data_IF_950520682714
#
_entry.id   IF_950520682714
#
_cell.length_a   1.000
_cell.length_b   1.000
_cell.length_c   1.000
_cell.angle_alpha   90.00
_cell.angle_beta   90.00
_cell.angle_gamma   90.00
#
_symmetry.space_group_name_H-M   'P 1'
#
loop_
_entity.id
_entity.type
_entity.pdbx_description
1 polymer ?
#
# COMPACT_ATOMS: atom_id res chain seq x y z
N UNK A 1 -9.14 25.68 -49.09
CA UNK A 1 -9.48 24.62 -47.60
C UNK A 1 -8.41 24.90 -47.00
N UNK A 2 -8.04 25.85 -46.14
CA UNK A 2 -6.72 25.47 -45.14
C UNK A 2 -6.79 24.46 -44.37
N UNK A 3 -6.50 23.11 -44.12
CA UNK A 3 -6.46 21.97 -43.29
C UNK A 3 -5.54 22.80 -42.05
N UNK A 4 -6.57 23.05 -40.85
CA UNK A 4 -5.65 23.33 -39.58
C UNK A 4 -5.01 22.72 -39.23
N UNK A 5 -3.67 22.43 -39.27
CA UNK A 5 -2.66 21.64 -38.88
C UNK A 5 -3.18 21.95 -36.96
N UNK A 6 -3.99 21.41 -36.25
CA UNK A 6 -3.72 20.79 -34.75
C UNK A 6 -2.06 20.76 -34.59
N UNK A 7 -1.51 21.73 -33.95
CA UNK A 7 -0.41 21.84 -33.16
C UNK A 7 -0.90 20.58 -31.97
N UNK A 8 -0.74 19.50 -31.61
CA UNK A 8 -0.92 18.86 -30.65
C UNK A 8 0.76 19.31 -30.33
N UNK A 9 1.43 19.88 -28.92
CA UNK A 9 2.22 20.43 -28.49
C UNK A 9 2.77 18.91 -28.00
N UNK A 10 3.49 17.96 -28.36
CA UNK A 10 4.65 17.16 -28.02
C UNK A 10 4.68 17.71 -26.17
N UNK A 11 4.10 17.36 -25.25
CA UNK A 11 4.19 17.17 -23.94
C UNK A 11 6.22 16.81 -24.04
N UNK A 12 6.85 17.68 -22.93
CA UNK A 12 8.23 17.40 -23.20
C UNK A 12 8.58 15.62 -22.85
N UNK A 13 7.72 15.53 -21.59
CA UNK A 13 7.85 14.01 -21.02
C UNK A 13 7.29 13.16 -21.60
N UNK A 14 6.99 13.25 -23.05
CA UNK A 14 6.71 12.21 -24.35
C UNK A 14 8.20 11.83 -24.93
N UNK A 15 8.52 12.85 -24.80
CA UNK A 15 10.61 12.72 -25.21
C UNK A 15 11.36 12.44 -24.72
N UNK A 16 10.35 11.84 -23.10
CA UNK A 16 11.87 11.51 -22.30
C UNK A 16 11.45 9.90 -22.09
N UNK A 17 12.36 9.15 -22.08
CA UNK A 17 12.37 7.64 -21.57
C UNK A 17 12.03 7.29 -20.76
N UNK A 18 11.28 8.15 -19.87
CA UNK A 18 10.32 7.67 -18.46
C UNK A 18 9.14 6.87 -18.70
N UNK A 19 8.97 6.02 -20.21
CA UNK A 19 7.57 5.21 -20.56
C UNK A 19 7.89 4.23 -20.39
N UNK A 20 6.80 3.56 -19.25
CA UNK A 20 6.91 1.90 -19.26
C UNK A 20 7.52 1.79 -17.69
N UNK A 21 6.62 0.20 -17.02
CA UNK A 21 7.06 0.27 -16.67
C UNK A 21 8.56 -1.55 -16.11
N UNK A 22 8.60 -1.78 -17.58
CA UNK A 22 10.02 -2.34 -17.89
C UNK A 22 11.21 -1.82 -17.72
N UNK A 23 11.46 -0.59 -17.82
CA UNK A 23 12.91 -0.02 -17.63
C UNK A 23 12.01 1.29 -17.19
N UNK A 24 12.18 0.88 -16.13
CA UNK A 24 11.66 1.98 -14.69
C UNK A 24 12.24 2.45 -14.21
N UNK A 25 12.66 4.32 -14.48
CA UNK A 25 13.70 4.60 -14.27
C UNK A 25 14.20 5.03 -12.67
N UNK A 26 12.70 5.48 -12.10
CA UNK A 26 12.57 4.97 -10.55
C UNK A 26 13.33 4.04 -9.91
N UNK A 27 13.09 2.64 -10.15
CA UNK A 27 14.05 1.46 -9.80
C UNK A 27 15.75 1.75 -10.26
N UNK A 28 15.34 2.40 -11.50
CA UNK A 28 17.20 2.15 -12.08
C UNK A 28 17.46 3.33 -10.84
N UNK A 29 17.43 4.19 -10.79
CA UNK A 29 17.80 5.27 -9.55
C UNK A 29 18.04 4.85 -8.49
N UNK A 30 17.08 3.92 -8.03
CA UNK A 30 16.90 3.13 -6.34
C UNK A 30 18.08 2.39 -6.49
N UNK A 31 18.14 1.14 -7.24
CA UNK A 31 19.08 0.13 -7.51
C UNK A 31 20.37 0.80 -7.88
N UNK A 32 21.01 1.39 -8.61
CA UNK A 32 22.14 2.74 -8.99
C UNK A 32 22.24 2.65 -7.11
N UNK A 33 21.91 3.78 -6.44
CA UNK A 33 21.72 4.44 -5.67
C UNK A 33 22.45 3.78 -4.04
N UNK A 34 21.43 2.27 -4.29
CA UNK A 34 21.76 1.19 -3.21
C UNK A 34 23.17 0.30 -3.93
N UNK A 35 23.54 0.55 -4.97
CA UNK A 35 24.75 -0.57 -5.60
C UNK A 35 25.83 -0.52 -4.94
N UNK A 36 26.81 -0.84 -4.01
CA UNK A 36 27.89 -0.80 -3.89
C UNK A 36 29.20 -0.52 -5.04
N UNK A 37 28.69 -0.77 -6.31
CA UNK A 37 29.39 0.03 -7.31
C UNK A 37 28.64 0.77 -8.45
N UNK A 38 28.16 2.15 -8.12
CA UNK A 38 27.01 2.73 -9.05
C UNK A 38 27.71 3.07 -9.93
N UNK A 39 26.39 3.11 -11.25
CA UNK A 39 26.94 3.40 -12.37
C UNK A 39 27.26 4.94 -12.30
N UNK A 40 27.60 5.88 -13.57
CA UNK A 40 27.48 7.18 -13.60
C UNK A 40 26.26 7.53 -13.67
N UNK A 41 25.51 8.18 -13.27
CA UNK A 41 24.20 8.87 -13.06
C UNK A 41 23.89 9.79 -14.52
N UNK A 42 24.77 10.40 -15.06
CA UNK A 42 24.62 10.73 -16.45
C UNK A 42 24.63 9.27 -17.52
N UNK A 43 24.77 8.31 -17.32
CA UNK A 43 24.49 7.08 -18.26
C UNK A 43 23.27 6.96 -18.28
N UNK A 44 22.34 6.98 -16.82
CA UNK A 44 21.35 6.84 -16.54
C UNK A 44 20.48 7.75 -17.57
N UNK A 45 20.66 9.02 -16.75
CA UNK A 45 20.49 10.64 -17.46
C UNK A 45 20.66 10.29 -18.90
N UNK A 46 21.51 10.01 -19.76
CA UNK A 46 21.17 9.82 -20.93
C UNK A 46 20.49 8.78 -21.79
N UNK A 47 20.51 7.53 -21.13
CA UNK A 47 19.42 6.71 -21.27
C UNK A 47 18.15 6.88 -21.64
N UNK A 48 17.87 7.97 -20.48
CA UNK A 48 16.44 8.47 -20.39
C UNK A 48 15.89 9.39 -21.02
N UNK A 49 16.65 9.86 -21.96
CA UNK A 49 17.08 11.84 -22.56
C UNK A 49 16.46 12.39 -21.21
N UNK A 50 17.10 12.78 -20.25
CA UNK A 50 16.84 13.42 -18.79
C UNK A 50 17.89 14.41 -18.76
N UNK A 51 18.18 15.42 -18.02
CA UNK A 51 19.28 16.32 -17.33
C UNK A 51 19.63 15.47 -16.27
N UNK A 52 21.12 15.21 -15.98
CA UNK A 52 21.12 14.95 -14.70
C UNK A 52 20.25 15.27 -13.38
N UNK A 53 20.51 17.00 -13.41
CA UNK A 53 19.49 17.36 -12.17
C UNK A 53 18.63 16.86 -12.13
N UNK A 54 17.63 16.40 -12.33
CA UNK A 54 16.92 15.92 -12.38
C UNK A 54 16.44 14.69 -12.06
N UNK A 55 17.84 13.90 -11.82
CA UNK A 55 18.12 12.15 -11.44
C UNK A 55 18.29 12.80 -9.97
N UNK A 56 19.46 13.82 -9.31
CA UNK A 56 19.84 14.14 -8.39
C UNK A 56 18.72 14.78 -7.78
N UNK A 57 17.65 15.55 -8.29
CA UNK A 57 16.56 16.08 -7.47
C UNK A 57 15.55 14.76 -7.18
N UNK A 58 15.20 13.98 -8.07
CA UNK A 58 15.02 12.70 -7.26
C UNK A 58 15.30 12.11 -6.67
N UNK A 59 16.92 11.65 -6.62
CA UNK A 59 17.47 10.91 -5.65
C UNK A 59 17.83 11.45 -4.27
N UNK A 60 17.87 13.21 -4.00
CA UNK A 60 18.19 13.80 -3.26
C UNK A 60 16.01 13.97 -2.29
N UNK A 61 14.98 13.47 -2.68
CA UNK A 61 14.46 13.69 -2.42
C UNK A 61 13.73 12.85 -1.70
N UNK A 62 14.00 11.63 -2.12
CA UNK A 62 13.74 9.89 -1.17
C UNK A 62 14.64 9.57 -0.15
N UNK A 63 13.76 9.68 1.32
CA UNK A 63 15.19 9.50 2.26
C UNK A 63 16.34 8.37 2.38
N UNK A 64 15.20 7.15 1.75
CA UNK A 64 16.30 5.94 1.61
C UNK A 64 17.75 5.83 0.22
N UNK A 65 17.37 7.39 -0.56
CA UNK A 65 18.67 7.46 -1.55
C UNK A 65 19.41 8.44 -1.40
N UNK A 66 19.67 9.30 0.17
CA UNK A 66 19.87 10.36 0.41
C UNK A 66 21.30 9.71 0.82
N UNK A 67 22.75 10.11 0.08
CA UNK A 67 24.04 9.81 0.62
C UNK A 67 24.24 9.76 2.36
N UNK A 68 23.19 10.40 3.26
CA UNK A 68 23.84 9.94 4.59
C UNK A 68 23.37 8.57 5.51
N UNK A 69 22.37 8.22 4.34
CA UNK A 69 21.60 6.90 4.76
C UNK A 69 22.69 5.75 3.91
N UNK A 70 23.34 5.95 3.09
CA UNK A 70 23.83 4.49 2.72
C UNK A 70 25.08 4.21 3.72
N UNK A 71 24.99 4.97 4.75
CA UNK A 71 26.18 4.17 5.53
C UNK A 71 26.16 4.18 6.76
N UNK A 72 24.09 3.84 7.10
CA UNK A 72 23.78 3.66 7.87
C UNK A 72 22.80 2.27 8.13
N UNK A 73 23.43 1.33 9.27
CA UNK A 73 23.28 -0.02 8.97
C UNK A 73 21.80 -0.40 10.13
N UNK A 74 21.58 0.49 10.94
CA UNK A 74 20.76 0.36 11.72
C UNK A 74 19.46 1.70 11.42
N UNK A 75 17.96 1.74 11.33
CA UNK A 75 17.19 2.36 11.72
C UNK A 75 16.21 2.11 12.62
N UNK A 76 15.99 3.72 13.68
CA UNK A 76 15.61 3.46 14.55
C UNK A 76 13.71 4.08 14.19
N UNK A 77 12.42 3.45 14.24
CA UNK A 77 11.48 3.86 14.39
C UNK A 77 10.84 5.17 14.63
N UNK A 78 10.36 6.34 13.87
CA UNK A 78 10.31 7.61 14.41
C UNK A 78 9.32 7.74 14.27
N UNK A 79 8.06 6.79 14.35
CA UNK A 79 6.57 6.78 14.24
C UNK A 79 5.64 7.31 15.75
N UNK A 80 4.75 8.41 15.64
CA UNK A 80 4.35 8.60 16.77
C UNK A 80 3.88 7.66 17.94
N UNK A 81 3.52 6.54 17.70
CA UNK A 81 2.90 5.50 18.04
C UNK A 81 4.36 4.95 18.93
N UNK A 82 5.41 4.88 18.68
CA UNK A 82 7.01 4.33 19.30
C UNK A 82 7.21 5.57 19.97
N UNK A 83 7.42 6.28 19.50
CA UNK A 83 7.57 7.81 20.31
C UNK A 83 6.69 8.36 21.17
N UNK A 84 5.19 7.83 21.47
CA UNK A 84 4.07 8.02 22.81
C UNK A 84 4.25 7.01 23.78
N UNK A 85 4.76 5.51 23.35
CA UNK A 85 4.98 4.71 23.97
C UNK A 85 6.48 4.61 24.63
N UNK A 86 7.55 6.24 25.03
CA UNK A 86 8.73 6.36 25.02
C UNK A 86 9.85 5.15 25.05
N UNK A 87 9.79 4.36 23.79
CA UNK A 87 10.77 3.32 23.63
C UNK A 87 11.65 3.10 23.21
N UNK A 88 11.66 4.43 22.21
CA UNK A 88 12.55 4.78 20.91
C UNK A 88 13.98 4.94 21.39
N UNK A 89 14.46 6.22 22.56
CA UNK A 89 15.95 6.31 22.81
C UNK A 89 16.40 5.76 22.98
N UNK A 90 16.24 4.94 24.33
CA UNK A 90 16.80 3.77 24.99
C UNK A 90 17.28 2.79 24.08
N UNK A 91 16.23 2.27 23.08
CA UNK A 91 16.49 1.56 21.44
C UNK A 91 17.74 2.25 20.89
N UNK A 92 17.58 3.06 20.66
CA UNK A 92 18.36 4.37 19.52
C UNK A 92 19.93 4.33 20.44
N UNK A 93 20.27 4.52 21.33
CA UNK A 93 21.43 4.68 22.73
C UNK A 93 21.81 3.20 22.27
N UNK A 94 21.36 2.15 22.60
CA UNK A 94 21.56 0.70 22.54
C UNK A 94 22.50 0.32 21.53
N UNK A 95 21.78 0.54 20.09
CA UNK A 95 22.35 0.62 19.02
C UNK A 95 23.24 0.95 18.39
N UNK A 96 23.59 2.52 18.89
CA UNK A 96 24.75 3.55 18.89
C UNK A 96 26.09 2.71 19.19
N UNK A 97 25.47 2.10 20.79
CA UNK A 97 26.76 1.51 21.45
C UNK A 97 27.46 0.44 20.81
N UNK A 98 26.63 -0.05 20.21
CA UNK A 98 26.82 -1.66 19.19
C UNK A 98 27.54 -1.67 17.91
N UNK A 99 26.51 -0.66 17.26
CA UNK A 99 27.05 -0.38 15.90
C UNK A 99 28.03 1.02 15.57
N UNK A 100 27.91 1.91 16.59
CA UNK A 100 28.32 2.81 16.06
C UNK A 100 27.59 4.04 15.90
N UNK A 101 27.65 5.94 16.47
CA UNK A 101 27.14 6.74 16.33
C UNK A 101 25.90 7.05 14.80
N UNK A 102 27.30 6.81 14.06
CA UNK A 102 27.49 7.07 12.13
C UNK A 102 26.72 5.98 11.85
N UNK A 103 26.28 4.92 12.45
CA UNK A 103 25.27 4.08 11.37
C UNK A 103 24.40 3.63 11.94
N UNK A 104 23.59 4.74 12.96
CA UNK A 104 22.02 4.07 13.24
C UNK A 104 21.78 5.54 12.87
N UNK A 105 20.53 5.54 12.18
CA UNK A 105 19.48 6.62 11.51
C UNK A 105 17.90 6.42 12.16
N UNK A 106 17.03 7.10 11.34
CA UNK A 106 15.51 6.88 11.77
C UNK A 106 14.99 6.54 10.78
N UNK A 107 13.85 5.89 10.72
CA UNK A 107 12.55 5.47 9.64
C UNK A 107 11.10 5.75 10.38
N UNK A 108 10.65 6.36 9.02
CA UNK A 108 8.96 6.22 9.72
C UNK A 108 8.39 5.54 8.86
N UNK A 109 7.08 5.14 9.46
CA UNK A 109 6.31 4.26 10.74
C UNK A 109 7.29 2.72 10.09
N UNK A 110 7.40 2.08 10.84
CA UNK A 110 7.82 0.43 10.44
C UNK A 110 6.74 -0.59 10.36
N UNK A 111 5.77 0.04 11.00
CA UNK A 111 4.62 -0.42 10.94
C UNK A 111 4.06 -1.66 12.06
N UNK A 112 5.03 -1.57 13.12
CA UNK A 112 5.32 -2.23 14.65
C UNK A 112 4.77 -2.01 15.60
N UNK A 113 3.55 -0.97 15.39
CA UNK A 113 2.98 -0.06 16.69
C UNK A 113 1.75 -0.59 17.36
N UNK A 114 1.51 -1.77 17.13
CA UNK A 114 1.34 -3.25 18.25
C UNK A 114 1.97 -3.06 19.38
N UNK A 115 3.54 -2.99 19.16
CA UNK A 115 4.60 -3.83 20.46
C UNK A 115 5.75 -2.55 20.53
N UNK A 116 5.67 -1.67 19.50
CA UNK A 116 6.88 -0.65 19.55
C UNK A 116 8.52 -1.47 19.50
N UNK A 117 8.98 -0.50 20.11
CA UNK A 117 10.31 -0.81 20.22
C UNK A 117 11.21 -1.16 18.49
N UNK A 118 10.42 -0.74 17.60
CA UNK A 118 10.60 -1.29 16.43
C UNK A 118 12.01 -0.21 16.08
N UNK A 119 12.54 -1.34 15.14
CA UNK A 119 14.04 -1.16 14.54
C UNK A 119 14.27 -1.67 13.22
N UNK A 120 15.00 -1.20 12.21
CA UNK A 120 15.34 -1.95 11.01
C UNK A 120 16.74 -2.06 11.11
N UNK A 121 17.36 -3.36 10.43
CA UNK A 121 18.79 -3.67 10.45
C UNK A 121 18.66 -5.08 9.52
N UNK A 122 19.42 -4.77 8.48
CA UNK A 122 19.95 -5.88 7.16
C UNK A 122 18.85 -6.19 6.93
N UNK A 123 17.72 -5.19 6.69
CA UNK A 123 16.97 -5.64 5.37
C UNK A 123 15.77 -6.29 6.18
N UNK A 124 15.85 -6.41 7.43
CA UNK A 124 14.66 -6.69 8.01
C UNK A 124 14.42 -5.96 9.59
N UNK A 125 12.72 -6.24 9.83
CA UNK A 125 12.14 -5.27 10.85
C UNK A 125 12.01 -6.09 12.03
N UNK A 126 12.07 -5.11 13.20
CA UNK A 126 12.42 -6.17 14.18
C UNK A 126 11.76 -5.06 15.67
N UNK A 127 10.66 -5.89 16.64
CA UNK A 127 9.78 -5.36 17.41
C UNK A 127 10.11 -5.67 18.30
N UNK A 128 9.50 -5.03 19.65
CA UNK A 128 9.10 -5.70 20.87
C UNK A 128 9.55 -6.33 21.53
N UNK A 129 9.90 -7.59 22.24
CA UNK A 129 10.66 -8.25 22.26
C UNK A 129 12.05 -8.79 22.08
N UNK A 130 12.16 -8.83 20.63
CA UNK A 130 13.24 -8.59 19.29
C UNK A 130 14.14 -8.06 20.35
N UNK A 131 13.99 -6.94 20.85
CA UNK A 131 15.77 -6.25 21.51
C UNK A 131 15.70 -6.73 22.32
N UNK A 132 15.88 -8.02 22.86
CA UNK A 132 16.23 -8.86 24.21
C UNK A 132 17.11 -9.52 23.50
N UNK A 133 16.94 -9.56 22.28
CA UNK A 133 18.09 -10.16 20.77
C UNK A 133 19.30 -9.59 20.13
N UNK A 134 19.35 -8.37 20.44
CA UNK A 134 20.21 -7.26 19.42
C UNK A 134 21.53 -8.15 19.19
N UNK A 135 22.12 -8.87 20.11
CA UNK A 135 23.35 -8.87 19.65
C UNK A 135 23.24 -10.26 19.35
N UNK A 136 22.07 -11.26 18.98
CA UNK A 136 21.58 -12.25 18.22
C UNK A 136 21.56 -11.55 16.58
N UNK A 137 20.70 -10.55 16.80
CA UNK A 137 20.36 -9.82 15.27
C UNK A 137 22.01 -9.26 14.55
N UNK A 138 22.51 -8.65 15.25
CA UNK A 138 23.53 -7.93 14.81
C UNK A 138 24.83 -8.94 14.09
N UNK A 139 24.81 -9.89 14.59
CA UNK A 139 25.71 -11.36 14.28
C UNK A 139 24.95 -12.16 13.22
N UNK A 140 23.65 -11.50 12.74
CA UNK A 140 22.86 -12.18 12.45
C UNK A 140 22.47 -13.41 12.16
N UNK A 141 22.34 -13.51 12.99
CA UNK A 141 22.02 -14.83 13.58
C UNK A 141 20.04 -14.77 13.08
N UNK A 142 19.64 -16.28 12.95
CA UNK A 142 18.06 -16.42 12.70
C UNK A 142 17.30 -15.94 13.88
N UNK A 143 16.32 -14.87 14.02
CA UNK A 143 15.79 -15.11 15.21
C UNK A 143 13.90 -15.53 14.75
N UNK A 144 13.45 -16.25 15.48
CA UNK A 144 11.86 -16.44 15.57
C UNK A 144 10.89 -15.02 15.90
N UNK A 145 10.78 -14.27 14.48
CA UNK A 145 9.54 -13.32 14.95
C UNK A 145 8.01 -13.76 15.15
N UNK A 146 7.54 -12.87 15.86
CA UNK A 146 6.20 -13.25 16.50
C UNK A 146 5.27 -12.52 15.61
N UNK A 147 3.87 -12.95 14.67
CA UNK A 147 3.04 -12.14 14.01
C UNK A 147 2.23 -12.01 15.05
N UNK A 148 1.69 -10.13 14.43
CA UNK A 148 0.55 -9.65 14.99
C UNK A 148 -0.61 -10.32 15.46
N UNK A 149 -1.46 -10.41 16.33
CA UNK A 149 -2.35 -10.83 16.26
C UNK A 149 -3.79 -10.20 15.38
N UNK A 150 -4.27 -10.87 14.75
CA UNK A 150 -5.17 -10.29 14.00
C UNK A 150 -6.51 -11.72 14.01
N UNK A 151 -8.00 -10.73 14.42
CA UNK A 151 -9.46 -11.67 14.22
C UNK A 151 -10.25 -10.91 13.50
N UNK A 152 -11.48 -11.86 13.16
CA UNK A 152 -12.84 -10.95 12.67
C UNK A 152 -13.08 -11.05 13.63
N UNK A 153 -14.18 -9.78 13.85
CA UNK A 153 -15.30 -9.64 14.51
C UNK A 153 -16.63 -9.30 14.32
N UNK A 154 -16.61 -9.06 12.91
CA UNK A 154 -17.30 -8.88 11.59
C UNK A 154 -18.77 -10.13 11.59
N UNK A 155 -19.94 -9.27 11.36
CA UNK A 155 -20.99 -10.08 11.09
C UNK A 155 -20.73 -11.03 9.81
N UNK A 156 -20.30 -10.70 8.67
CA UNK A 156 -19.77 -11.59 7.56
C UNK A 156 -18.85 -11.37 7.50
N UNK A 157 -17.26 -11.50 7.67
CA UNK A 157 -16.06 -11.45 7.10
C UNK A 157 -15.36 -11.22 5.55
N UNK A 158 -15.07 -10.43 5.17
CA UNK A 158 -14.89 -9.81 3.77
C UNK A 158 -13.44 -9.86 3.14
N UNK A 159 -12.20 -9.19 3.98
CA UNK A 159 -11.55 -9.41 4.20
C UNK A 159 -10.26 -10.18 4.85
N UNK A 160 -11.07 -11.05 6.21
CA UNK A 160 -9.98 -12.42 6.89
C UNK A 160 -10.89 -13.42 6.57
N UNK A 161 -11.62 -13.91 5.76
CA UNK A 161 -12.17 -15.01 5.22
C UNK A 161 -11.14 -15.98 4.32
N UNK A 162 -10.83 -17.18 4.46
CA UNK A 162 -10.26 -17.91 3.58
C UNK A 162 -10.59 -18.30 2.80
N UNK A 163 -11.72 -17.83 1.60
CA UNK A 163 -12.44 -18.07 0.19
C UNK A 163 -10.88 -17.68 -0.53
N UNK A 164 -10.07 -17.03 -0.46
CA UNK A 164 -9.32 -17.19 -1.32
C UNK A 164 -7.89 -17.24 -0.80
N UNK A 165 -7.49 -18.51 -0.49
CA UNK A 165 -6.54 -18.62 1.08
C UNK A 165 -5.40 -19.39 -0.47
N UNK A 166 -5.82 -19.95 -1.28
CA UNK A 166 -5.26 -20.76 -2.01
C UNK A 166 -5.24 -20.68 -3.46
N UNK A 167 -4.19 -21.14 -4.50
CA UNK A 167 -4.15 -20.68 -5.83
C UNK A 167 -5.45 -21.27 -6.64
N UNK A 168 -5.78 -22.42 -6.17
CA UNK A 168 -7.00 -23.39 -6.53
C UNK A 168 -8.24 -22.46 -6.40
N UNK A 169 -8.18 -21.96 -5.26
CA UNK A 169 -9.15 -21.19 -5.37
C UNK A 169 -9.13 -19.99 -5.95
N UNK A 170 -8.19 -18.96 -6.03
CA UNK A 170 -7.87 -18.12 -7.15
C UNK A 170 -8.41 -18.55 -8.63
N UNK A 171 -7.72 -19.71 -9.08
CA UNK A 171 -8.12 -20.27 -10.53
C UNK A 171 -9.68 -20.15 -10.58
N UNK A 172 -10.26 -21.06 -9.53
CA UNK A 172 -11.62 -21.16 -9.77
C UNK A 172 -12.31 -19.79 -9.68
N UNK A 173 -12.04 -18.78 -8.77
CA UNK A 173 -12.69 -17.51 -9.20
C UNK A 173 -12.43 -16.83 -10.17
N UNK A 174 -10.80 -16.85 -11.03
CA UNK A 174 -10.77 -16.25 -11.80
C UNK A 174 -11.91 -17.01 -13.18
N UNK A 175 -11.16 -18.16 -13.35
CA UNK A 175 -12.63 -18.97 -14.25
C UNK A 175 -13.82 -18.41 -14.37
N UNK A 176 -14.73 -18.37 -13.18
CA UNK A 176 -16.28 -17.70 -13.15
C UNK A 176 -16.00 -16.64 -13.70
N UNK A 177 -15.14 -15.37 -12.59
CA UNK A 177 -15.28 -13.85 -13.39
C UNK A 177 -14.65 -13.14 -14.33
N UNK A 178 -13.90 -13.99 -15.67
CA UNK A 178 -13.41 -14.07 -16.63
C UNK A 178 -14.63 -13.94 -17.53
N UNK A 179 -15.38 -15.18 -17.17
CA UNK A 179 -17.00 -15.42 -18.34
C UNK A 179 -17.83 -14.03 -17.80
N UNK A 180 -17.86 -13.78 -17.03
CA UNK A 180 -19.10 -12.72 -16.30
C UNK A 180 -18.86 -11.70 -17.18
N UNK A 181 -20.01 -10.75 -17.33
CA UNK A 181 -19.73 -9.30 -18.37
C UNK A 181 -19.14 -8.30 -17.09
N UNK A 182 -18.47 -8.01 -17.68
CA UNK A 182 -17.53 -6.33 -16.98
C UNK A 182 -18.61 -5.65 -16.56
N UNK A 183 -19.83 -5.24 -16.98
CA UNK A 183 -21.18 -4.50 -16.25
C UNK A 183 -22.04 -5.03 -14.93
N UNK A 184 -21.33 -6.39 -15.20
CA UNK A 184 -22.17 -6.73 -14.13
C UNK A 184 -21.07 -6.96 -12.78
N UNK A 185 -19.68 -6.98 -12.72
CA UNK A 185 -18.62 -6.67 -11.86
C UNK A 185 -18.66 -5.23 -11.04
N UNK A 186 -19.15 -4.20 -12.53
CA UNK A 186 -18.87 -2.87 -12.05
C UNK A 186 -20.17 -2.92 -11.18
N UNK A 187 -21.48 -3.17 -11.88
CA UNK A 187 -23.18 -3.35 -10.73
C UNK A 187 -22.33 -4.09 -9.59
N UNK A 188 -22.16 -5.01 -9.52
CA UNK A 188 -21.67 -5.45 -8.34
C UNK A 188 -21.17 -4.74 -7.31
N UNK A 189 -20.16 -4.10 -7.74
CA UNK A 189 -19.45 -2.82 -6.75
C UNK A 189 -20.08 -1.72 -6.05
N UNK A 190 -21.00 -1.05 -7.34
CA UNK A 190 -21.49 0.11 -7.25
C UNK A 190 -22.78 -0.17 -6.31
N UNK A 191 -23.63 -1.53 -6.33
CA UNK A 191 -24.33 -2.32 -5.48
C UNK A 191 -23.94 -2.14 -3.85
N UNK A 192 -22.63 -2.42 -3.81
CA UNK A 192 -22.20 -3.20 -2.14
C UNK A 192 -21.94 -1.26 -1.44
N UNK A 193 -21.74 -0.20 -2.34
CA UNK A 193 -21.47 1.14 -1.93
C UNK A 193 -20.01 1.24 -1.27
N UNK A 194 -19.33 -0.12 -2.16
CA UNK A 194 -17.81 0.64 -1.73
C UNK A 194 -17.41 1.78 -1.68
N UNK A 195 -16.85 2.26 -0.94
CA UNK A 195 -15.39 3.32 -0.94
C UNK A 195 -14.68 2.90 -0.78
N UNK A 196 -13.72 3.64 -1.12
CA UNK A 196 -11.90 3.63 -1.10
C UNK A 196 -11.64 3.76 0.45
N UNK A 197 -10.90 2.64 0.87
CA UNK A 197 -10.80 2.85 1.51
C UNK A 197 -8.82 3.44 2.72
N UNK A 198 -8.62 3.83 1.17
CA UNK A 198 -7.32 4.76 2.15
C UNK A 198 -7.47 6.12 2.19
N UNK A 199 -8.26 6.75 2.94
CA UNK A 199 -9.10 7.72 3.11
C UNK A 199 -9.87 8.80 2.44
N UNK A 200 -9.72 8.87 1.19
CA UNK A 200 -10.51 10.02 0.22
C UNK A 200 -11.64 9.61 -0.06
N UNK A 201 -12.41 8.43 0.38
CA UNK A 201 -13.64 7.68 0.44
C UNK A 201 -14.47 7.62 -1.07
N UNK A 202 -13.89 8.27 -2.32
CA UNK A 202 -14.85 8.08 -3.48
C UNK A 202 -15.00 6.69 -4.07
N UNK A 203 -16.24 6.55 -4.60
CA UNK A 203 -16.70 4.74 -4.66
C UNK A 203 -16.34 4.46 -5.29
N UNK A 204 -15.68 3.12 -5.24
CA UNK A 204 -14.69 2.30 -5.80
C UNK A 204 -15.45 1.84 -7.49
N UNK A 205 -16.32 1.25 -7.39
CA UNK A 205 -17.21 0.64 -8.54
C UNK A 205 -17.26 2.27 -9.87
N UNK A 206 -17.21 3.41 -8.84
CA UNK A 206 -17.49 4.69 -10.27
C UNK A 206 -16.25 4.73 -10.64
N UNK A 207 -15.06 4.39 -10.12
CA UNK A 207 -13.63 4.85 -10.36
C UNK A 207 -13.27 3.99 -11.33
N UNK A 208 -14.18 2.54 -11.37
CA UNK A 208 -13.44 1.26 -11.75
C UNK A 208 -14.25 1.73 -13.49
N UNK A 209 -15.43 1.97 -13.39
CA UNK A 209 -16.61 2.09 -14.40
C UNK A 209 -15.94 3.65 -15.76
N UNK A 210 -15.60 4.59 -14.50
CA UNK A 210 -15.03 5.74 -15.55
C UNK A 210 -13.75 5.41 -16.33
N UNK A 211 -13.07 4.89 -15.45
CA UNK A 211 -11.79 4.38 -16.07
C UNK A 211 -12.03 3.34 -17.58
N UNK A 212 -13.14 2.77 -17.07
CA UNK A 212 -13.24 2.10 -18.33
C UNK A 212 -13.77 2.48 -19.17
N UNK A 213 -14.30 3.52 -19.08
CA UNK A 213 -14.92 4.44 -20.63
C UNK A 213 -13.87 5.39 -20.80
N UNK A 214 -12.81 5.79 -20.10
CA UNK A 214 -11.92 6.33 -20.32
C UNK A 214 -11.04 6.40 -21.86
N UNK A 215 -10.74 6.88 -22.90
CA UNK A 215 -9.99 6.66 -24.26
C UNK A 215 -9.04 7.21 -23.83
N UNK A 216 -7.88 5.90 -24.41
CA UNK A 216 -6.63 5.42 -24.67
C UNK A 216 -5.91 3.91 -25.30
N UNK A 217 -5.04 4.56 -25.63
CA UNK A 217 -4.50 3.33 -26.34
C UNK A 217 -3.74 1.70 -25.31
N UNK A 218 -3.35 2.49 -23.77
CA UNK A 218 -3.19 1.68 -22.95
C UNK A 218 -3.86 2.11 -21.47
N UNK A 219 -3.87 1.64 -20.05
CA UNK A 219 -4.64 1.43 -19.23
C UNK A 219 -3.69 1.03 -18.33
N UNK A 220 -3.66 1.53 -16.73
CA UNK A 220 -2.86 1.12 -15.85
C UNK A 220 -3.70 0.41 -14.53
N UNK A 221 -3.32 -0.71 -13.97
CA UNK A 221 -4.33 -0.66 -12.29
C UNK A 221 -2.43 -0.33 -11.80
N UNK A 222 -3.00 0.45 -10.50
CA UNK A 222 -1.87 0.70 -9.54
C UNK A 222 -2.75 0.23 -7.88
N UNK A 223 -1.84 -0.28 -7.21
CA UNK A 223 -2.05 -0.70 -5.93
C UNK A 223 -1.52 0.25 -4.83
N UNK A 224 -2.19 0.86 -4.55
CA UNK A 224 -1.46 2.18 -3.46
C UNK A 224 -1.08 1.12 -1.99
N UNK A 225 0.11 0.80 -1.74
CA UNK A 225 0.12 0.04 -0.99
C UNK A 225 1.59 0.80 0.18
N UNK A 226 1.67 2.10 0.14
CA UNK A 226 2.44 3.15 1.09
C UNK A 226 1.26 3.39 2.17
N UNK A 227 1.42 2.67 2.93
CA UNK A 227 0.71 2.67 4.51
C UNK A 227 1.58 3.18 5.23
N UNK A 228 1.86 4.34 4.66
CA UNK A 228 2.90 5.44 5.59
C UNK A 228 2.50 6.09 7.20
N UNK A 229 0.99 6.13 7.65
CA UNK A 229 0.81 6.65 8.65
C UNK A 229 0.76 5.86 10.23
N UNK A 230 1.48 6.57 11.34
CA UNK A 230 1.43 5.97 12.40
C UNK A 230 0.65 5.20 12.84
N UNK A 231 0.48 4.10 13.39
CA UNK A 231 -0.83 3.58 14.11
C UNK A 231 -1.56 2.06 12.86
N UNK A 232 -1.46 2.36 11.80
CA UNK A 232 -1.66 1.46 10.80
C UNK A 232 -0.37 0.94 10.12
N UNK A 233 -1.29 -0.19 10.20
CA UNK A 233 -0.68 -1.76 9.79
C UNK A 233 -1.81 -3.05 9.18
N UNK A 234 -2.70 -2.47 8.51
CA UNK A 234 -3.62 -2.94 8.02
C UNK A 234 -3.76 -3.75 6.72
N UNK A 235 -3.04 -2.50 5.73
CA UNK A 235 -1.96 -2.96 4.58
C UNK A 235 -1.51 -4.27 4.58
N UNK A 236 -0.47 -3.80 5.64
CA UNK A 236 1.02 -4.74 5.71
C UNK A 236 -0.24 -5.97 6.07
N UNK A 237 -0.85 -6.37 7.22
CA UNK A 237 -1.91 -7.32 7.15
C UNK A 237 -2.18 -8.13 6.01
N UNK A 238 -2.58 -7.22 5.17
CA UNK A 238 -3.60 -7.96 3.92
C UNK A 238 -2.33 -8.07 2.80
N UNK A 239 -1.23 -7.78 2.78
CA UNK A 239 -0.10 -8.04 2.10
C UNK A 239 0.33 -9.43 2.09
N UNK A 240 0.80 -9.68 3.58
CA UNK A 240 1.75 -10.35 4.21
C UNK A 240 0.63 -11.81 4.50
N UNK A 241 -0.53 -11.72 5.32
CA UNK A 241 -1.50 -13.19 5.33
C UNK A 241 -2.75 -12.85 4.42
N UNK A 242 -2.68 -12.45 3.18
CA UNK A 242 -4.39 -12.36 2.10
C UNK A 242 -3.89 -11.80 1.07
N UNK A 243 -2.33 -11.93 0.32
CA UNK A 243 -1.99 -11.47 -0.96
C UNK A 243 -2.65 -11.98 -2.31
N UNK A 244 -2.91 -12.76 -2.36
CA UNK A 244 -4.07 -13.44 -3.37
C UNK A 244 -5.43 -12.60 -3.22
N UNK A 245 -5.62 -12.55 -2.37
CA UNK A 245 -6.85 -11.29 -2.03
C UNK A 245 -6.54 -9.80 -2.86
N UNK A 246 -5.61 -9.79 -2.21
CA UNK A 246 -5.49 -7.90 -3.04
C UNK A 246 -5.31 -8.44 -4.43
N UNK A 247 -4.22 -9.04 -4.87
CA UNK A 247 -4.03 -9.22 -6.28
C UNK A 247 -5.12 -9.73 -7.28
N UNK A 248 -6.55 -10.59 -7.12
CA UNK A 248 -7.10 -10.78 -7.23
C UNK A 248 -8.03 -9.14 -7.47
N UNK A 249 -8.00 -8.95 -6.65
CA UNK A 249 -8.69 -7.32 -6.90
C UNK A 249 -7.91 -6.64 -8.15
N UNK A 250 -6.67 -6.42 -7.90
CA UNK A 250 -5.94 -6.01 -9.12
C UNK A 250 -6.22 -6.55 -10.30
N UNK A 251 -6.43 -8.01 -10.60
CA UNK A 251 -6.70 -8.88 -11.78
C UNK A 251 -8.19 -7.91 -12.52
N UNK A 252 -9.01 -7.81 -11.31
CA UNK A 252 -10.57 -7.89 -11.67
C UNK A 252 -10.89 -6.52 -11.96
N UNK A 253 -10.27 -5.50 -11.44
CA UNK A 253 -9.92 -4.36 -12.22
C UNK A 253 -9.00 -3.87 -13.37
N UNK A 254 -8.29 -4.99 -13.37
CA UNK A 254 -7.86 -4.65 -15.14
C UNK A 254 -8.36 -5.54 -16.33
N UNK A 255 -9.03 -6.47 -15.86
CA UNK A 255 -9.83 -7.34 -16.33
C UNK A 255 -11.31 -5.96 -16.55
N UNK A 256 -11.98 -5.51 -16.00
CA UNK A 256 -13.16 -4.33 -16.04
C UNK A 256 -12.72 -3.26 -17.30
N UNK A 257 -11.69 -2.97 -16.66
CA UNK A 257 -11.15 -1.72 -17.47
C UNK A 257 -10.06 -1.76 -18.67
N UNK A 258 -10.17 -3.43 -18.71
CA UNK A 258 -9.14 -3.56 -20.01
C UNK A 258 -7.29 -2.72 -19.95
N UNK A 259 -7.33 -3.09 -19.08
CA UNK A 259 -5.95 -2.66 -18.54
C UNK A 259 -4.89 -4.71 -18.78
N UNK A 260 -4.15 -4.16 -19.31
CA UNK A 260 -2.92 -5.43 -19.43
C UNK A 260 -1.38 -5.21 -18.46
N UNK A 261 -1.45 -4.20 -17.84
CA UNK A 261 -0.56 -4.19 -16.81
C UNK A 261 -1.29 -3.34 -15.26
N UNK A 262 -0.48 -4.04 -14.15
CA UNK A 262 -0.58 -3.42 -13.15
C UNK A 262 0.99 -3.63 -12.61
N UNK A 263 0.46 -2.34 -11.23
CA UNK A 263 1.84 -2.06 -10.16
C UNK A 263 1.22 -2.12 -9.13
N UNK A 264 2.08 -2.66 -7.83
CA UNK A 264 1.85 -2.61 -6.37
C UNK A 264 2.97 -1.73 -6.09
N UNK A 265 2.70 -0.37 -5.93
CA UNK A 265 3.66 0.24 -4.98
C UNK A 265 3.81 0.16 -3.54
N UNK A 266 4.44 -0.22 -2.90
CA UNK A 266 4.97 -1.18 -1.93
C UNK A 266 5.90 -0.22 -0.90
N UNK A 267 5.72 -0.07 0.27
CA UNK A 267 6.92 1.27 0.95
C UNK A 267 8.01 -0.08 1.24
N UNK A 268 9.18 0.51 0.93
CA UNK A 268 10.53 0.29 1.24
C UNK A 268 10.47 -0.03 2.65
N UNK A 269 9.67 -0.08 3.65
CA UNK A 269 9.81 -0.70 5.50
C UNK A 269 9.28 -1.46 5.54
N UNK A 270 8.59 -1.95 4.55
CA UNK A 270 7.91 -3.50 4.81
C UNK A 270 8.55 -4.79 3.93
N UNK A 271 9.38 -4.71 4.58
CA UNK A 271 10.02 -6.03 3.40
C UNK A 271 9.42 -7.64 3.63
N UNK A 272 8.57 -7.86 4.37
CA UNK A 272 8.13 -8.74 4.72
C UNK A 272 6.73 -8.82 3.30
N UNK A 273 6.18 -7.72 3.67
CA UNK A 273 4.80 -7.94 2.85
C UNK A 273 5.69 -8.38 1.12
N UNK A 274 6.80 -7.09 0.70
CA UNK A 274 7.39 -7.21 -0.60
C UNK A 274 7.85 -8.35 -0.98
N UNK A 275 8.27 -9.67 0.18
CA UNK A 275 8.72 -10.70 -0.29
C UNK A 275 7.26 -12.06 -0.33
N UNK A 276 6.37 -11.61 0.13
CA UNK A 276 5.19 -12.35 0.36
C UNK A 276 4.61 -12.12 -1.35
N UNK A 277 3.96 -10.74 -1.49
CA UNK A 277 3.59 -10.77 -2.99
C UNK A 277 4.53 -11.08 -4.11
N UNK A 278 5.46 -10.98 -3.72
CA UNK A 278 6.90 -11.10 -4.86
C UNK A 278 6.55 -12.77 -5.19
N UNK A 279 6.44 -13.56 -3.93
CA UNK A 279 6.33 -14.88 -3.88
C UNK A 279 4.94 -15.43 -4.77
N UNK A 280 3.49 -14.61 -4.04
CA UNK A 280 2.55 -14.58 -4.81
C UNK A 280 2.44 -14.55 -6.29
N UNK A 281 3.03 -13.35 -6.42
CA UNK A 281 3.14 -12.88 -8.13
C UNK A 281 3.69 -13.41 -8.93
N UNK A 282 4.72 -14.19 -8.28
CA UNK A 282 6.16 -15.67 -8.91
C UNK A 282 5.34 -16.63 -9.23
N UNK A 283 4.30 -17.01 -8.00
CA UNK A 283 3.73 -18.26 -8.04
C UNK A 283 2.50 -18.41 -9.55
N UNK A 284 1.87 -16.92 -8.96
CA UNK A 284 0.80 -16.97 -10.21
C UNK A 284 1.20 -16.87 -11.56
N UNK A 285 2.07 -16.38 -11.57
CA UNK A 285 2.95 -16.41 -13.22
C UNK A 285 3.10 -17.87 -13.95
N UNK A 286 3.69 -18.68 -12.60
CA UNK A 286 4.33 -20.00 -13.14
C UNK A 286 2.90 -20.93 -13.26
N UNK A 287 2.05 -20.53 -12.77
CA UNK A 287 0.43 -21.03 -13.07
C UNK A 287 -0.32 -20.85 -14.13
N UNK A 288 0.06 -19.76 -14.36
CA UNK A 288 -0.41 -18.99 -16.10
C UNK A 288 -2.10 -18.21 -15.55
N UNK A 289 -1.96 -17.91 -14.05
CA UNK A 289 -3.30 -17.01 -13.85
C UNK A 289 -2.35 -15.82 -14.00
N UNK A 290 -1.67 -15.65 -14.13
CA UNK A 290 -1.26 -14.25 -14.96
C UNK A 290 0.30 -14.32 -15.48
N UNK A 291 0.17 -13.02 -16.39
CA UNK A 291 0.43 -12.96 -17.74
C UNK A 291 -0.22 -12.86 -19.15
N UNK A 292 0.28 -13.64 -20.19
CA UNK A 292 -0.57 -13.65 -21.47
C UNK A 292 -1.58 -14.40 -21.31
N UNK A 293 -2.68 -14.53 -21.99
CA UNK A 293 -3.52 -15.43 -22.39
C UNK A 293 -4.25 -15.89 -20.80
N UNK A 294 -4.51 -15.57 -19.88
CA UNK A 294 -5.04 -15.86 -18.87
C UNK A 294 -5.88 -16.74 -18.77
N UNK A 295 -5.89 -18.15 -18.35
CA UNK A 295 -6.83 -19.39 -18.78
C UNK A 295 -6.97 -19.63 -20.35
N UNK A 296 -6.30 -19.57 -21.37
CA UNK A 296 -6.28 -19.48 -22.44
C UNK A 296 -7.64 -18.40 -23.54
N UNK A 297 -8.11 -17.34 -22.58
CA UNK A 297 -8.34 -16.25 -22.66
C UNK A 297 -7.96 -15.51 -23.56
N UNK A 298 -8.68 -14.38 -24.31
CA UNK A 298 -8.21 -12.94 -24.77
C UNK A 298 -7.26 -11.88 -23.83
N UNK A 299 -7.40 -12.17 -22.48
CA UNK A 299 -7.24 -11.59 -21.31
C UNK A 299 -6.29 -12.18 -20.72
N UNK A 300 -5.08 -10.52 -20.78
CA UNK A 300 -3.57 -10.60 -20.13
C UNK A 300 -3.42 -9.63 -19.44
N UNK A 301 -3.17 -9.86 -18.45
CA UNK A 301 -2.63 -9.10 -17.13
C UNK A 301 -1.45 -9.43 -16.05
N UNK A 302 -0.29 -8.66 -16.67
CA UNK A 302 0.83 -8.88 -15.37
C UNK A 302 1.05 -7.71 -14.82
N UNK A 303 1.59 -8.04 -13.19
CA UNK A 303 2.04 -7.46 -12.27
C UNK A 303 3.47 -7.25 -12.17
N UNK A 304 3.55 -5.98 -11.79
CA UNK A 304 5.19 -5.76 -11.31
C UNK A 304 5.16 -4.94 -9.88
N UNK A 305 6.31 -5.17 -8.93
CA UNK A 305 6.07 -4.21 -7.82
C UNK A 305 7.10 -3.25 -7.94
N UNK A 306 6.65 -2.05 -7.55
CA UNK A 306 7.40 -0.54 -7.78
C UNK A 306 7.73 -0.73 -6.02
N UNK A 307 9.08 -0.08 -5.24
CA UNK A 307 9.52 -0.11 -3.78
C UNK A 307 9.80 1.41 -3.61
N UNK A 308 8.61 1.63 -2.89
CA UNK A 308 8.64 3.38 -2.33
C UNK A 308 10.20 3.29 -1.28
N UNK A 309 10.77 4.58 -1.69
CA UNK A 309 11.60 4.64 -0.79
C UNK A 309 12.27 5.59 -0.12
N UNK A 310 10.85 5.70 0.69
CA UNK A 310 10.83 6.68 2.15
C UNK A 310 10.14 7.67 1.70
N UNK A 311 9.27 7.81 1.51
CA UNK A 311 8.64 9.39 1.20
C UNK A 311 6.65 9.15 1.82
N UNK A 312 6.61 9.54 3.04
CA UNK A 312 5.40 9.72 3.30
C UNK A 312 4.26 10.38 2.03
N UNK A 313 4.47 11.04 0.98
CA UNK A 313 3.48 11.90 0.40
C UNK A 313 3.39 10.92 -1.00
N UNK A 314 3.99 10.08 -0.68
CA UNK A 314 3.92 8.82 -1.90
C UNK A 314 2.41 8.29 -1.73
N UNK A 315 1.99 8.11 -0.56
CA UNK A 315 0.60 7.33 0.19
C UNK A 315 -0.78 8.21 -0.98
N UNK A 316 -0.46 9.76 -1.27
CA UNK A 316 -1.01 10.23 -2.08
C UNK A 316 -1.07 10.14 -3.56
N UNK A 317 -2.60 9.53 -4.50
CA UNK A 317 -2.29 8.96 -5.64
C UNK A 317 -1.72 9.65 -6.61
N UNK A 318 -1.48 11.15 -6.82
CA UNK A 318 -0.85 11.71 -7.69
C UNK A 318 0.91 11.62 -7.59
N UNK A 319 1.08 11.60 -6.31
CA UNK A 319 2.44 12.08 -6.19
C UNK A 319 3.10 10.57 -6.15
N UNK A 320 2.47 9.43 -5.97
CA UNK A 320 2.64 8.15 -6.22
C UNK A 320 3.01 8.11 -7.53
N UNK A 321 2.10 8.04 -8.28
CA UNK A 321 2.37 7.89 -10.04
C UNK A 321 3.79 8.78 -9.93
N UNK A 322 3.59 10.43 -9.66
CA UNK A 322 5.36 11.07 -10.03
C UNK A 322 6.55 10.23 -9.77
N UNK A 323 6.53 9.38 -8.25
CA UNK A 323 7.59 8.40 -7.91
C UNK A 323 7.66 7.63 -8.77
N UNK A 324 6.47 6.75 -9.24
CA UNK A 324 7.17 5.41 -10.50
C UNK A 324 7.24 6.02 -11.77
N UNK A 325 7.07 6.72 -11.97
CA UNK A 325 7.83 7.90 -12.79
C UNK A 325 8.92 8.30 -13.33
N UNK A 326 9.50 8.20 -11.62
CA UNK A 326 11.05 8.64 -11.41
C UNK A 326 11.44 10.16 -11.37
N UNK A 327 10.39 10.42 -11.05
CA UNK A 327 10.01 11.98 -10.44
C UNK A 327 10.35 12.38 -9.19
N UNK A 328 10.16 13.75 -8.86
CA UNK A 328 9.90 13.80 -7.00
C UNK A 328 8.38 13.90 -6.82
N UNK A 329 8.31 12.89 -5.72
CA UNK A 329 6.77 13.10 -5.51
C UNK A 329 5.99 13.78 -4.99
N UNK A 330 5.89 15.00 -6.24
CA UNK A 330 5.05 15.97 -6.03
C UNK A 330 3.32 16.00 -6.21
N UNK A 331 2.58 16.33 -5.72
CA UNK A 331 0.75 16.71 -6.14
C UNK A 331 0.85 17.61 -7.24
N UNK A 332 0.56 16.45 -8.22
CA UNK A 332 -0.65 17.12 -8.97
C UNK A 332 -1.68 17.81 -9.22
N UNK A 333 -2.00 19.13 -9.62
CA UNK A 333 -3.61 19.72 -9.70
C UNK A 333 -4.12 18.69 -10.79
N UNK A 334 -5.41 18.29 -9.87
CA UNK A 334 -6.29 18.07 -10.48
C UNK A 334 -7.80 18.63 -10.99
N UNK A 335 -8.19 18.92 -11.83
CA UNK A 335 -8.28 18.04 -13.01
C UNK A 335 -6.86 18.18 -13.89
N UNK A 336 -6.57 17.35 -15.01
CA UNK A 336 -7.33 15.80 -15.00
C UNK A 336 -6.96 15.30 -13.95
N UNK A 337 -8.05 13.97 -13.76
CA UNK A 337 -7.52 12.96 -12.70
C UNK A 337 -6.88 11.52 -12.94
N UNK A 338 -6.80 10.75 -12.65
CA UNK A 338 -5.86 9.80 -12.82
C UNK A 338 -6.90 8.97 -13.75
N UNK A 339 -7.68 8.60 -13.59
CA UNK A 339 -8.64 7.72 -14.23
C UNK A 339 -9.15 8.19 -15.72
N UNK A 340 -8.49 9.63 -16.16
CA UNK A 340 -8.44 10.05 -17.14
C UNK A 340 -7.19 10.34 -17.90
N UNK A 341 -6.24 10.37 -16.79
CA UNK A 341 -4.64 10.84 -16.93
C UNK A 341 -3.63 10.52 -15.83
N UNK A 342 -3.59 9.32 -15.60
CA UNK A 342 -2.66 9.01 -14.82
C UNK A 342 -1.40 8.71 -15.29
N UNK A 343 -0.82 7.88 -14.83
CA UNK A 343 0.13 7.21 -15.23
C UNK A 343 1.14 7.06 -16.23
N UNK A 344 2.11 7.66 -17.10
CA UNK A 344 2.69 8.23 -17.82
C UNK A 344 1.45 8.39 -19.33
N UNK A 345 0.56 9.72 -18.75
CA UNK A 345 -0.83 10.21 -18.80
C UNK A 345 -1.55 9.51 -19.63
N UNK A 346 -1.66 8.02 -18.84
CA UNK A 346 -2.75 6.96 -19.79
C UNK A 346 -4.03 6.79 -18.37
N UNK A 347 -4.93 6.66 -18.91
CA UNK A 347 -5.63 6.49 -17.98
C UNK A 347 -5.57 5.29 -16.85
N UNK A 348 -5.67 5.71 -15.40
CA UNK A 348 -5.34 4.73 -14.30
C UNK A 348 -6.08 4.61 -13.10
N UNK A 349 -6.32 3.98 -12.57
CA UNK A 349 -7.03 3.21 -11.58
C UNK A 349 -5.97 3.01 -10.43
N UNK A 350 -5.84 3.98 -9.55
CA UNK A 350 -5.18 3.74 -8.11
C UNK A 350 -6.30 3.55 -7.23
N UNK A 351 -5.87 2.37 -6.27
CA UNK A 351 -6.74 1.75 -5.03
C UNK A 351 -6.10 1.43 -3.97
N UNK A 352 -6.40 1.91 -2.89
CA UNK A 352 -5.77 1.40 -1.68
C UNK A 352 -5.46 -0.26 -1.46
N UNK A 353 -4.94 -0.95 -1.17
CA UNK A 353 -4.47 -2.26 -0.34
C UNK A 353 -6.14 -2.77 -0.13
N UNK A 354 -6.48 -2.14 1.23
CA UNK A 354 -7.89 -2.80 1.26
C UNK A 354 -9.01 -2.67 0.54
N UNK A 355 -8.91 -1.76 0.04
CA UNK A 355 -10.21 -1.23 -1.18
C UNK A 355 -10.26 -2.49 -2.12
N UNK A 356 -9.20 -2.99 -2.69
CA UNK A 356 -9.03 -4.38 -3.58
C UNK A 356 -9.27 -5.11 -2.77
N UNK A 357 -8.59 -5.66 -1.66
CA UNK A 357 -9.46 -6.67 -0.73
C UNK A 357 -11.12 -6.78 -0.45
N UNK A 358 -11.40 -5.80 -0.44
CA UNK A 358 -12.91 -5.50 -0.16
C UNK A 358 -13.62 -5.76 -1.25
N UNK A 359 -12.78 -5.49 -2.51
CA UNK A 359 -13.71 -5.57 -3.91
C UNK A 359 -14.06 -6.94 -4.47
N UNK A 360 -12.73 -7.68 -3.73
CA UNK A 360 -12.63 -9.35 -3.93
C UNK A 360 -13.83 -9.79 -3.06
N UNK A 361 -13.68 -9.55 -1.74
CA UNK A 361 -14.84 -9.62 -0.85
C UNK A 361 -15.99 -9.87 -1.18
N UNK A 362 -16.46 -8.76 -1.71
CA UNK A 362 -17.87 -8.32 -2.67
C UNK A 362 -17.85 -9.23 -3.37
N UNK A 363 -17.14 -9.67 -4.64
CA UNK A 363 -17.15 -10.49 -5.45
C UNK A 363 -17.60 -12.03 -5.31
N UNK A 364 -16.64 -12.52 -4.26
CA UNK A 364 -17.18 -13.59 -4.07
C UNK A 364 -18.37 -13.87 -2.93
N UNK A 365 -18.50 -13.05 -1.72
CA UNK A 365 -19.42 -13.17 -1.18
C UNK A 365 -20.98 -12.10 -1.02
N UNK A 366 -20.88 -11.38 -2.05
CA UNK A 366 -22.04 -10.93 -3.09
C UNK A 366 -21.94 -9.85 -2.25
N UNK A 367 -22.36 -8.32 -2.90
CA UNK A 367 -22.72 -7.02 -2.69
C UNK A 367 -23.99 -6.54 -1.90
N UNK A 368 -24.76 -7.58 -1.70
CA UNK A 368 -26.16 -7.04 -0.62
C UNK A 368 -25.82 -7.47 0.46
N UNK A 369 -24.59 -8.60 1.15
CA UNK A 369 -24.29 -8.73 2.31
C UNK A 369 -23.65 -7.53 2.85
N UNK A 370 -22.92 -7.24 1.96
CA UNK A 370 -21.21 -6.25 2.01
C UNK A 370 -22.37 -5.02 2.49
N UNK A 371 -23.63 -4.52 1.58
CA UNK A 371 -24.35 -3.25 1.80
C UNK A 371 -25.17 -3.28 3.03
N UNK A 372 -25.41 -4.61 3.60
CA UNK A 372 -26.26 -4.36 4.78
C UNK A 372 -25.63 -3.85 5.90
N UNK A 373 -24.37 -4.13 6.08
CA UNK A 373 -23.72 -3.93 7.08
C UNK A 373 -23.05 -2.31 7.11
N UNK A 374 -23.32 -1.60 7.95
CA UNK A 374 -23.30 -0.08 8.30
C UNK A 374 -24.38 0.37 7.83
N UNK A 375 -24.25 1.49 7.10
CA UNK A 375 -24.67 2.47 6.71
C UNK A 375 -24.63 3.12 4.54
N UNK A 376 -24.94 3.59 4.10
CA UNK A 376 -25.07 3.76 3.11
C UNK A 376 -23.67 4.43 2.69
N UNK A 377 -23.32 5.58 3.57
CA UNK A 377 -22.31 6.05 3.23
C UNK A 377 -21.25 5.82 3.83
N UNK A 378 -21.19 5.10 4.88
CA UNK A 378 -19.90 3.80 5.69
C UNK A 378 -20.44 2.41 5.46
N UNK A 379 -20.52 1.57 4.39
CA UNK A 379 -20.77 0.27 4.23
C UNK A 379 -19.61 -0.49 4.11
N UNK A 380 -19.94 -1.96 4.74
CA UNK A 380 -19.70 -3.18 4.83
C UNK A 380 -18.64 -3.37 6.18
N UNK A 381 -17.30 -3.77 6.13
CA UNK A 381 -16.54 -4.08 7.20
C UNK A 381 -15.09 -3.27 6.54
N UNK A 382 -14.29 -2.97 8.15
CA UNK A 382 -12.88 -2.24 7.94
C UNK A 382 -11.98 -3.14 8.82
N UNK A 383 -10.76 -2.94 8.28
CA UNK A 383 -9.48 -3.63 9.37
C UNK A 383 -9.67 -2.08 9.82
N UNK A 384 -9.75 -2.36 11.60
CA UNK A 384 -9.10 -1.32 12.29
C UNK A 384 -7.91 -1.91 13.29
N UNK A 385 -6.63 -1.07 13.08
CA UNK A 385 -5.72 -1.59 14.37
C UNK A 385 -5.90 -0.88 15.44
N UNK A 386 -5.30 -1.80 16.17
CA UNK A 386 -5.78 -1.21 17.64
C UNK A 386 -3.94 -1.17 17.94
N UNK A 387 -3.28 0.14 18.80
CA UNK A 387 -1.55 -0.06 19.08
C UNK A 387 -1.48 -0.73 20.65
N UNK A 388 -0.01 -0.62 20.76
CA UNK A 388 0.52 -1.31 22.02
C UNK A 388 -0.36 -0.81 23.34
N UNK A 389 -0.96 0.92 23.60
CA UNK A 389 -1.57 0.62 24.59
C UNK A 389 -2.86 0.44 24.95
N UNK A 390 -3.37 -0.62 23.76
CA UNK A 390 -4.36 -1.47 24.06
C UNK A 390 -3.85 -2.65 24.94
N UNK A 391 -5.00 -3.57 25.92
CA UNK A 391 -4.39 -5.04 26.28
C UNK A 391 -4.18 -5.90 25.11
N UNK A 392 -5.77 -5.83 23.93
CA UNK A 392 -5.46 -6.91 22.88
C UNK A 392 -5.23 -5.55 21.35
N UNK A 393 -3.94 -5.61 21.81
CA UNK A 393 -2.88 -5.05 20.13
C UNK A 393 -3.19 -6.12 18.92
N UNK A 394 -3.51 -5.37 18.04
CA UNK A 394 -3.43 -6.31 16.38
C UNK A 394 -4.76 -5.24 15.44
N UNK A 395 -4.82 -6.30 14.70
CA UNK A 395 -5.72 -6.15 13.54
C UNK A 395 -6.86 -6.84 13.52
N UNK A 396 -8.06 -5.83 13.60
CA UNK A 396 -9.41 -6.57 13.70
C UNK A 396 -10.18 -6.01 12.56
N UNK A 397 -11.07 -7.29 12.08
CA UNK A 397 -11.88 -6.97 10.88
C UNK A 397 -13.29 -6.68 11.96
N UNK A 398 -13.84 -5.35 11.59
CA UNK A 398 -15.26 -5.04 12.67
C UNK A 398 -16.27 -4.18 11.09
N UNK A 399 -17.60 -4.63 12.14
CA UNK A 399 -18.41 -3.84 10.71
C UNK A 399 -18.58 -2.45 10.96
N UNK A 400 -18.50 -1.46 9.66
CA UNK A 400 -19.05 -0.15 9.91
C UNK A 400 -20.00 -0.06 10.89
N UNK A 401 -19.71 1.14 11.45
CA UNK A 401 -21.03 1.10 12.53
C UNK A 401 -20.76 1.05 13.99
N UNK A 402 -19.98 -0.09 14.03
CA UNK A 402 -19.91 -0.52 15.39
C UNK A 402 -19.33 0.48 16.47
N UNK A 403 -19.92 0.59 17.52
CA UNK A 403 -19.16 1.70 18.44
C UNK A 403 -17.59 1.79 18.85
N UNK A 404 -17.63 2.67 18.39
CA UNK A 404 -15.78 3.17 19.55
C UNK A 404 -15.81 2.59 20.76
N UNK A 405 -16.30 2.61 21.63
CA UNK A 405 -16.45 2.22 22.95
C UNK A 405 -16.51 0.97 23.27
N UNK A 406 -17.02 -0.07 22.22
CA UNK A 406 -17.00 -1.14 22.38
C UNK A 406 -15.96 -1.85 21.52
N UNK A 407 -15.28 -1.15 20.45
CA UNK A 407 -14.14 -1.25 19.64
C UNK A 407 -12.82 -1.28 20.88
N UNK A 408 -12.59 -0.05 21.40
CA UNK A 408 -11.96 -0.26 22.62
C UNK A 408 -11.99 -0.89 23.41
N UNK A 409 -13.10 -1.09 24.73
CA UNK A 409 -13.24 -1.84 25.66
C UNK A 409 -13.32 -3.49 25.64
N UNK A 410 -14.01 -3.41 24.68
CA UNK A 410 -14.15 -5.11 24.35
C UNK A 410 -13.94 -5.75 23.09
N UNK A 411 -13.19 -5.42 22.36
CA UNK A 411 -12.06 -5.98 21.44
C UNK A 411 -10.37 -5.50 22.16
N UNK A 412 -10.26 -4.29 22.57
CA UNK A 412 -9.15 -3.63 22.31
C UNK A 412 -9.14 -4.26 23.98
N UNK A 413 -9.89 -4.63 24.65
CA UNK A 413 -9.64 -5.40 26.16
C UNK A 413 -9.07 -4.01 26.98
N UNK A 414 -9.46 -2.33 26.36
CA UNK A 414 -9.18 -1.65 27.43
C UNK A 414 -8.10 -1.26 27.23
N UNK A 415 -7.54 -0.33 28.18
CA UNK A 415 -6.20 0.78 28.07
C UNK A 415 -4.88 -0.12 29.26
N UNK A 416 -4.06 -0.20 29.18
CA UNK A 416 -2.59 -0.02 29.96
C UNK A 416 -2.78 0.60 30.56
N UNK A 417 -2.93 2.06 30.18
CA UNK A 417 -2.88 3.31 31.25
C UNK A 417 -3.86 4.01 31.30
N UNK A 418 -3.92 5.33 31.94
CA UNK A 418 -5.08 6.36 31.44
C UNK A 418 -4.80 7.04 30.17
N UNK A 419 -5.94 7.18 29.29
CA UNK A 419 -6.47 7.39 28.35
C UNK A 419 -6.55 9.15 28.58
N UNK A 420 -5.90 10.19 27.83
CA UNK A 420 -6.35 11.10 27.45
C UNK A 420 -6.91 11.19 26.48
N UNK A 421 -6.89 11.19 25.09
CA UNK A 421 -7.41 11.10 24.09
C UNK A 421 -6.46 10.21 23.18
N UNK A 422 -7.17 10.22 22.34
CA UNK A 422 -6.68 9.44 21.18
C UNK A 422 -6.85 9.44 20.03
N UNK A 423 -6.15 9.39 18.80
CA UNK A 423 -6.48 9.55 17.25
C UNK A 423 -6.57 8.64 16.11
N UNK A 424 -7.15 8.78 15.61
CA UNK A 424 -7.97 8.38 14.34
C UNK A 424 -8.00 8.36 13.30
N UNK A 425 -6.93 7.52 12.26
CA UNK A 425 -7.22 7.74 10.69
C UNK A 425 -5.45 8.35 10.31
N UNK A 426 -4.98 7.90 11.26
CA UNK A 426 -3.36 8.28 10.99
C UNK A 426 -3.17 9.67 11.45
N UNK A 427 -1.79 10.35 10.90
CA UNK A 427 -1.32 11.67 11.71
C UNK A 427 -2.50 12.78 10.96
N UNK A 428 -3.15 12.36 9.66
CA UNK A 428 -3.60 13.88 9.43
C UNK A 428 -5.31 13.18 9.82
N UNK A 429 -5.24 12.27 10.50
CA UNK A 429 -7.02 12.31 11.21
C UNK A 429 -6.44 13.11 13.02
N UNK A 430 -8.24 13.03 13.18
CA UNK A 430 -8.25 13.95 14.33
C UNK A 430 -7.44 13.58 15.38
N UNK A 431 -7.10 14.08 16.39
CA UNK A 431 -6.83 13.88 18.13
C UNK A 431 -8.82 13.99 18.70
N UNK A 432 -9.05 13.17 19.63
CA UNK A 432 -10.23 12.93 20.02
C UNK A 432 -10.10 12.86 21.59
N UNK A 433 -10.73 13.44 22.31
CA UNK A 433 -10.69 13.15 23.34
C UNK A 433 -11.15 11.92 24.25
N UNK A 434 -11.18 11.30 25.15
CA UNK A 434 -11.73 10.34 25.39
C UNK A 434 -13.52 10.65 26.08
N UNK A 435 -13.26 11.19 26.53
CA UNK A 435 -15.00 11.73 26.67
C UNK A 435 -15.53 11.21 25.59
N UNK A 436 -15.30 12.12 24.59
CA UNK A 436 -16.47 11.81 23.61
C UNK A 436 -16.32 10.33 22.67
N UNK A 437 -15.94 9.56 23.23
CA UNK A 437 -15.88 8.22 22.98
C UNK A 437 -17.07 7.26 22.81
N UNK A 438 -18.30 8.10 23.79
CA UNK A 438 -19.67 7.25 23.70
C UNK A 438 -20.41 7.58 22.47
N UNK A 439 -20.05 8.97 21.69
CA UNK A 439 -20.77 9.28 20.84
C UNK A 439 -20.35 9.04 19.49
N UNK A 440 -18.93 8.62 19.35
CA UNK A 440 -18.62 8.17 17.96
C UNK A 440 -18.86 6.38 17.78
N UNK A 441 -18.79 6.23 16.59
CA UNK A 441 -18.90 4.96 16.00
C UNK A 441 -17.94 4.94 15.03
N UNK A 442 -17.23 3.51 14.19
CA UNK A 442 -16.30 3.21 13.17
C UNK A 442 -17.00 3.64 11.92
N UNK A 443 -17.17 4.73 11.33
CA UNK A 443 -17.50 5.68 10.12
C UNK A 443 -16.80 6.31 9.37
N UNK A 444 -16.81 7.04 8.62
CA UNK A 444 -15.52 7.99 7.46
C UNK A 444 -16.88 9.29 7.51
N UNK A 445 -16.74 9.67 8.69
CA UNK A 445 -17.55 11.39 9.00
C UNK A 445 -16.47 12.02 10.10
#
# INVERSE_FOLDING_TARGET
MIKKRVFVSKNISNLSGRIGLKDNLFKQISENTLSEKPQDIKEIAKKHNLGVSTLHGAESFYEFLRPSHREKKAFVCNGSACMCAGTQEKLKDTLKEKLGNDKVGEMFCLGHCYENHAFHYDGENYAGKDIEKIDQIIKGEEIKQEKFFSKSFATTSFLMDDKLSSTDQFNDQLNKFLKTDKKEIVKSLLDSNLTGRGGAGFPTGMKWDFCSKAKGDKKYVICNADEGDSGAFSDRYLLEDQPLKVIFGMVMCGFVIGSDEGVLYIRGEYPKSIEAINGSINQLKKLGLLGENILGTDFSFDLGICIGQGAYICGEETALIASIEGRRAEVDVRPPFPVTEGLYKKPTVVNNVETLAAATGILINGSEKFSSIGNKKSAGTKLVCLDSFFNNPGVYEIDMGTPMKKIFNEIGGGYKETLKAFQIGGPLGGVVPLSEIENLNLDFR
#
